data_IF_765836484060
#
_entry.id   IF_765836484060
#
_cell.length_a   1.000
_cell.length_b   1.000
_cell.length_c   1.000
_cell.angle_alpha   90.00
_cell.angle_beta   90.00
_cell.angle_gamma   90.00
#
_symmetry.space_group_name_H-M   'P 1'
#
loop_
_entity.id
_entity.type
_entity.pdbx_description
1 polymer ?
#
# COMPACT_ATOMS: atom_id res chain seq x y z
N UNK A 1 -5.95 16.06 -5.39
CA UNK A 1 -5.02 17.15 -5.37
C UNK A 1 -3.85 16.23 -4.06
N UNK A 2 -3.17 15.41 -4.55
CA UNK A 2 -2.06 14.88 -3.68
C UNK A 2 -1.51 13.23 -4.00
N UNK A 3 -1.11 12.75 -3.00
CA UNK A 3 -0.31 11.55 -3.35
C UNK A 3 -1.74 10.86 -3.22
N UNK A 4 -1.81 9.69 -3.84
CA UNK A 4 -3.32 8.35 -4.02
C UNK A 4 -2.08 7.45 -4.06
N UNK A 5 -3.00 6.30 -3.31
CA UNK A 5 -2.57 5.30 -2.75
C UNK A 5 -3.42 4.08 -3.36
N UNK A 6 -3.27 3.30 -4.46
CA UNK A 6 -3.59 1.95 -5.04
C UNK A 6 -3.74 0.69 -4.95
N UNK A 7 -3.14 0.64 -3.51
CA UNK A 7 -3.21 -0.31 -2.67
C UNK A 7 -4.02 -1.58 -3.57
N UNK A 8 -5.73 -1.34 -3.09
CA UNK A 8 -6.56 -1.88 -3.51
C UNK A 8 -6.66 -2.51 -4.70
N UNK A 9 -6.08 -1.76 -5.53
CA UNK A 9 -5.96 -2.42 -7.14
C UNK A 9 -5.27 -2.99 -6.90
N UNK A 10 -3.89 -3.22 -6.19
CA UNK A 10 -2.82 -4.43 -6.41
C UNK A 10 -3.28 -5.52 -5.66
N UNK A 11 -4.03 -5.29 -4.95
CA UNK A 11 -4.71 -6.72 -3.83
C UNK A 11 -5.60 -7.16 -4.74
N UNK A 12 -6.66 -6.55 -5.29
CA UNK A 12 -7.43 -7.39 -5.86
C UNK A 12 -6.91 -8.02 -7.65
N UNK A 13 -5.29 -7.16 -8.12
CA UNK A 13 -4.81 -7.91 -8.59
C UNK A 13 -4.14 -9.18 -8.23
N UNK A 14 -3.79 -9.29 -7.42
CA UNK A 14 -2.95 -10.14 -6.75
C UNK A 14 -3.94 -11.28 -5.88
N UNK A 15 -5.15 -11.35 -5.71
CA UNK A 15 -6.10 -11.62 -5.22
C UNK A 15 -6.15 -12.67 -3.94
N UNK A 16 -5.49 -10.65 -3.12
CA UNK A 16 -5.34 -10.83 -1.90
C UNK A 16 -5.81 -10.10 -0.75
N UNK A 17 -6.35 -10.18 0.61
CA UNK A 17 -6.47 -9.25 1.41
C UNK A 17 -5.95 -8.70 1.99
N UNK A 18 -6.06 -7.39 2.36
CA UNK A 18 -5.16 -6.64 3.00
C UNK A 18 -5.08 -7.36 4.84
N UNK A 19 -6.05 -7.95 5.48
CA UNK A 19 -5.51 -8.58 6.74
C UNK A 19 -4.34 -9.66 5.86
N UNK A 20 -4.35 -10.40 4.86
CA UNK A 20 -3.06 -11.37 4.03
C UNK A 20 -1.86 -10.36 4.10
N UNK A 21 -1.89 -9.10 3.51
CA UNK A 21 -0.95 -8.55 3.21
C UNK A 21 -0.17 -7.69 4.50
N UNK A 22 -1.13 -7.76 5.94
CA UNK A 22 -0.75 -7.49 6.86
C UNK A 22 0.18 -7.75 7.57
N UNK A 23 -0.46 -9.39 7.56
CA UNK A 23 0.56 -10.52 7.94
C UNK A 23 2.36 -10.52 7.28
N UNK A 24 1.89 -10.40 6.28
CA UNK A 24 2.99 -10.75 5.55
C UNK A 24 4.30 -9.72 5.63
N UNK A 25 3.72 -8.46 5.66
CA UNK A 25 4.57 -7.30 5.57
C UNK A 25 5.08 -6.76 7.60
N UNK A 26 3.86 -7.95 8.06
CA UNK A 26 4.54 -7.38 9.83
C UNK A 26 3.69 -5.90 10.03
N UNK A 27 2.75 -5.29 9.95
CA UNK A 27 2.34 -4.20 10.02
C UNK A 27 1.05 -4.66 10.45
N UNK A 28 0.18 -3.90 11.62
CA UNK A 28 -1.06 -3.84 11.76
C UNK A 28 -2.02 -3.73 10.65
N UNK A 29 -3.24 -4.73 10.58
CA UNK A 29 -3.95 -4.42 10.02
C UNK A 29 -4.57 -2.73 9.85
N UNK A 30 -4.71 -2.16 11.03
CA UNK A 30 -5.29 -0.67 11.10
C UNK A 30 -4.46 0.34 10.60
N UNK A 31 -2.80 0.03 10.55
CA UNK A 31 -2.01 0.71 10.08
C UNK A 31 -2.33 0.71 8.62
N UNK A 32 -2.32 -0.40 7.85
CA UNK A 32 -2.42 -0.66 6.26
C UNK A 32 -4.18 -0.13 5.92
N UNK A 33 -4.68 -0.09 6.73
CA UNK A 33 -6.02 0.64 6.39
C UNK A 33 -6.07 2.28 6.32
N UNK A 34 -5.18 2.88 7.16
CA UNK A 34 -5.15 4.02 7.29
C UNK A 34 -4.40 3.78 6.13
N UNK A 35 -3.35 3.51 5.71
CA UNK A 35 -2.37 3.84 4.47
C UNK A 35 -3.63 3.49 2.92
N UNK A 36 -4.47 2.61 3.27
CA UNK A 36 -5.04 2.37 2.00
C UNK A 36 -6.22 3.12 1.57
N UNK A 37 -6.22 4.42 2.76
CA UNK A 37 -7.57 5.05 2.54
C UNK A 37 -7.00 6.41 2.21
N UNK A 38 -5.89 6.65 2.34
CA UNK A 38 -4.90 8.01 1.62
C UNK A 38 -5.05 8.49 2.89
N UNK A 39 -4.94 8.36 4.06
CA UNK A 39 -5.31 9.17 5.45
C UNK A 39 -3.73 9.07 5.73
N UNK A 40 -2.88 8.46 5.64
CA UNK A 40 -1.53 7.84 6.20
C UNK A 40 -0.73 9.22 5.49
N UNK A 41 0.27 10.39 6.18
CA UNK A 41 0.98 11.16 6.04
C UNK A 41 2.30 10.84 5.54
N UNK A 42 2.57 9.68 5.72
CA UNK A 42 4.31 9.54 5.76
C UNK A 42 4.03 7.79 5.78
N UNK A 43 4.81 7.02 4.79
CA UNK A 43 5.49 5.55 4.80
C UNK A 43 6.77 5.39 5.17
N UNK A 44 7.12 4.77 5.98
CA UNK A 44 8.73 4.49 5.97
C UNK A 44 9.04 3.80 4.40
N UNK A 45 10.30 3.53 4.09
CA UNK A 45 10.81 3.30 3.16
C UNK A 45 10.77 1.73 3.13
N UNK A 46 11.45 1.30 4.72
CA UNK A 46 11.09 -0.42 4.70
C UNK A 46 9.88 -0.47 4.52
N UNK A 47 9.30 -0.30 4.92
CA UNK A 47 7.39 -0.60 4.71
C UNK A 47 7.54 -0.86 3.31
N UNK A 48 7.10 0.13 2.64
CA UNK A 48 7.34 0.66 0.75
C UNK A 48 7.94 -0.60 0.10
N UNK A 49 9.27 -1.13 0.59
CA UNK A 49 9.89 -2.11 0.19
C UNK A 49 9.17 -3.43 0.24
N UNK A 50 8.56 -3.28 1.29
CA UNK A 50 8.20 -4.62 1.76
C UNK A 50 6.58 -5.23 1.27
N UNK A 51 6.35 -4.01 1.00
CA UNK A 51 4.87 -3.93 0.47
C UNK A 51 5.10 -4.14 -1.58
N UNK A 52 5.97 -3.63 -1.42
CA UNK A 52 6.55 -4.00 -3.02
C UNK A 52 6.89 -5.36 -3.37
N UNK A 53 7.54 -5.93 -2.45
CA UNK A 53 8.48 -7.35 -2.48
C UNK A 53 7.22 -8.35 -2.85
N UNK A 54 6.41 -7.89 -1.59
CA UNK A 54 5.01 -9.01 -1.36
C UNK A 54 3.71 -8.77 -2.80
N UNK A 55 3.65 -7.72 -3.02
CA UNK A 55 2.40 -7.72 -3.99
C UNK A 55 3.61 -7.42 -5.46
N UNK A 56 5.08 -8.18 -5.63
CA UNK A 56 5.55 -7.77 -6.72
C UNK A 56 5.90 -6.93 -7.46
N UNK A 57 5.59 -5.22 -7.24
CA UNK A 57 5.21 -4.07 -7.82
C UNK A 57 6.37 -3.41 -7.66
N UNK A 58 6.03 -2.57 -8.55
CA UNK A 58 6.80 -1.32 -7.72
C UNK A 58 6.34 -0.47 -7.23
N UNK A 59 6.87 1.05 -6.37
CA UNK A 59 6.67 1.82 -5.80
C UNK A 59 5.08 2.74 -6.36
N UNK A 60 5.80 2.91 -8.14
CA UNK A 60 4.76 3.82 -9.14
C UNK A 60 3.69 3.18 -9.31
N UNK A 61 3.50 1.69 -8.80
CA UNK A 61 2.59 0.98 -9.00
C UNK A 61 1.44 1.06 -8.02
N UNK A 62 2.05 1.21 -6.75
CA UNK A 62 1.11 1.37 -5.05
C UNK A 62 1.05 3.31 -5.15
N UNK A 63 1.62 3.84 -5.87
CA UNK A 63 1.37 4.95 -5.07
C UNK A 63 1.19 6.30 -6.64
N UNK A 64 0.61 7.08 -6.67
CA UNK A 64 0.44 8.09 -7.64
C UNK A 64 0.58 9.39 -7.58
N UNK A 65 0.56 10.09 -8.28
CA UNK A 65 0.25 12.05 -8.02
C UNK A 65 -1.20 12.72 -8.62
N UNK A 66 -1.47 12.93 -8.41
CA UNK A 66 -2.79 14.15 -8.70
C UNK A 66 -2.62 15.33 -8.20
N UNK A 67 -2.01 15.74 -9.40
CA UNK A 67 -1.39 17.31 -9.48
C UNK A 67 -2.38 18.58 -9.84
N UNK A 68 -3.59 18.42 -9.69
CA UNK A 68 -4.76 18.82 -10.29
C UNK A 68 -4.91 20.01 -9.17
#
# INVERSE_FOLDING_TARGET
MAISVKLDDLLYARRMTLTQLAERVDITLANLSILKTGKAKAIRFSTLESICQVLECQPGDLLGFDGE
#
